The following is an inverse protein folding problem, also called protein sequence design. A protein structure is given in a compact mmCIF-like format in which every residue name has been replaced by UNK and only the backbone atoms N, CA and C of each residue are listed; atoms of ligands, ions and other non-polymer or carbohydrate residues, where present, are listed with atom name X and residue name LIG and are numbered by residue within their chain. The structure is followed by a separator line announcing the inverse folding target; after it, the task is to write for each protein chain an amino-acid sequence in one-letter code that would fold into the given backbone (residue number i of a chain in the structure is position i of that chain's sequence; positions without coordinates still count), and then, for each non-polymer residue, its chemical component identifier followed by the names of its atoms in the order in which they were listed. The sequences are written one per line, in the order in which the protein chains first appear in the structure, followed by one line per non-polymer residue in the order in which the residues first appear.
data_IF_476912340037
#
_entry.id   IF_476912340037
#
_cell.length_a   1.000
_cell.length_b   1.000
_cell.length_c   1.000
_cell.angle_alpha   90.00
_cell.angle_beta   90.00
_cell.angle_gamma   90.00
#
_symmetry.space_group_name_H-M   'P 1'
#
loop_
_entity.id
_entity.type
_entity.pdbx_description
1 polymer ?
#
# COMPACT_ATOMS: atom_id res chain seq x y z
N UNK A 1 -4.52 22.67 3.63
CA UNK A 1 -5.35 22.35 3.62
C UNK A 1 -5.48 21.23 2.98
N UNK A 2 -6.03 20.42 3.88
CA UNK A 2 -6.22 18.51 4.09
C UNK A 2 -7.45 18.50 3.02
N UNK A 3 -7.20 17.49 2.20
CA UNK A 3 -8.07 17.34 0.90
C UNK A 3 -9.42 16.91 1.93
N UNK A 4 -10.72 16.99 2.16
CA UNK A 4 -11.36 16.47 2.92
C UNK A 4 -11.77 15.48 2.00
N UNK A 5 -13.08 14.88 2.67
CA UNK A 5 -13.39 13.58 1.92
C UNK A 5 -14.50 14.13 1.57
N UNK A 6 -14.86 14.27 -0.01
CA UNK A 6 -15.91 15.12 -0.37
C UNK A 6 -16.09 14.10 -1.45
N UNK A 7 -17.44 14.11 -1.71
CA UNK A 7 -17.76 13.58 -3.07
C UNK A 7 -16.54 12.88 -4.60
N UNK A 8 -16.33 14.39 -4.86
CA UNK A 8 -15.06 14.28 -5.93
C UNK A 8 -13.93 13.85 -5.17
N UNK A 9 -13.16 13.69 -3.90
CA UNK A 9 -12.34 12.95 -2.98
C UNK A 9 -12.73 11.03 -3.40
N UNK A 10 -13.92 10.87 -3.14
CA UNK A 10 -14.45 9.52 -3.17
C UNK A 10 -14.59 8.81 -4.68
N UNK A 11 -14.66 10.06 -5.22
CA UNK A 11 -15.12 9.52 -6.82
C UNK A 11 -13.38 8.82 -7.34
N UNK A 12 -12.66 9.97 -6.92
CA UNK A 12 -11.44 9.44 -7.43
C UNK A 12 -10.61 8.34 -7.03
N UNK A 13 -10.74 8.11 -5.68
CA UNK A 13 -10.09 7.10 -5.07
C UNK A 13 -11.07 5.62 -5.89
N UNK A 14 -12.50 5.87 -5.93
CA UNK A 14 -13.38 5.09 -6.47
C UNK A 14 -11.81 4.57 -8.00
N UNK A 15 -12.51 5.38 -9.05
CA UNK A 15 -11.62 4.89 -10.16
C UNK A 15 -10.18 4.66 -9.83
N UNK A 16 -9.55 5.58 -8.98
CA UNK A 16 -7.99 4.64 -8.72
C UNK A 16 -8.30 3.19 -8.15
N UNK A 17 -8.68 2.91 -7.48
CA UNK A 17 -8.99 1.64 -7.05
C UNK A 17 -9.31 0.75 -7.90
N UNK A 18 -10.21 0.85 -9.12
CA UNK A 18 -10.53 0.42 -10.22
C UNK A 18 -9.11 -0.39 -11.14
N UNK A 19 -8.47 0.55 -11.11
CA UNK A 19 -7.08 0.65 -12.26
C UNK A 19 -6.06 -0.01 -11.32
N UNK A 20 -6.15 0.15 -10.01
CA UNK A 20 -4.97 -0.82 -9.15
C UNK A 20 -5.81 -1.98 -9.23
N UNK A 21 -6.79 -2.47 -8.85
CA UNK A 21 -7.20 -3.58 -8.72
C UNK A 21 -7.96 -4.61 -9.89
N UNK A 22 -8.82 -3.69 -10.51
CA UNK A 22 -9.46 -3.92 -11.48
C UNK A 22 -11.03 -4.29 -11.15
N UNK A 23 -11.76 -3.88 -12.14
CA UNK A 23 -13.04 -3.33 -12.07
C UNK A 23 -13.68 -4.25 -11.41
N UNK A 24 -13.53 -5.80 -12.11
CA UNK A 24 -14.47 -7.06 -11.61
C UNK A 24 -14.01 -7.57 -10.24
N UNK A 25 -12.79 -7.39 -9.57
CA UNK A 25 -12.13 -7.60 -8.62
C UNK A 25 -12.60 -7.01 -7.13
N UNK A 26 -13.00 -5.64 -7.42
CA UNK A 26 -13.20 -4.42 -6.25
C UNK A 26 -14.82 -5.47 -6.17
N UNK A 27 -15.74 -5.93 -6.92
CA UNK A 27 -17.03 -6.35 -6.13
C UNK A 27 -17.04 -7.70 -5.83
N UNK A 28 -15.98 -8.13 -6.18
CA UNK A 28 -15.41 -9.37 -5.37
C UNK A 28 -15.15 -9.52 -3.99
N UNK A 29 -14.20 -8.80 -4.05
CA UNK A 29 -13.43 -8.79 -2.48
C UNK A 29 -14.45 -7.59 -1.22
N UNK A 30 -15.25 -6.53 -2.21
CA UNK A 30 -16.37 -6.00 -1.28
C UNK A 30 -17.52 -7.10 -0.88
N UNK A 31 -17.85 -8.33 -1.43
CA UNK A 31 -18.87 -9.18 -1.13
C UNK A 31 -18.24 -10.18 0.04
N UNK A 32 -16.78 -10.45 -0.24
CA UNK A 32 -15.95 -11.38 0.44
C UNK A 32 -15.67 -10.14 1.91
N UNK A 33 -15.18 -9.28 1.99
CA UNK A 33 -15.15 -7.97 3.03
C UNK A 33 -16.52 -7.86 3.30
N UNK A 34 -18.01 -7.71 3.05
CA UNK A 34 -18.89 -7.85 3.46
C UNK A 34 -19.65 -9.14 4.14
N UNK A 35 -19.23 -9.77 4.03
CA UNK A 35 -19.70 -11.70 4.21
C UNK A 35 -18.55 -11.44 5.75
N UNK A 36 -17.76 -10.90 5.93
CA UNK A 36 -16.50 -11.06 7.09
C UNK A 36 -17.32 -10.35 8.57
N UNK A 37 -17.32 -8.90 7.56
CA UNK A 37 -18.31 -7.74 8.42
C UNK A 37 -19.63 -8.31 9.22
N UNK A 38 -20.63 -9.01 8.20
CA UNK A 38 -21.85 -9.45 8.10
C UNK A 38 -22.11 -10.60 9.22
N UNK A 39 -20.66 -11.63 9.33
CA UNK A 39 -20.66 -12.62 10.37
C UNK A 39 -20.01 -11.44 11.65
N UNK A 40 -19.12 -10.72 11.43
CA UNK A 40 -18.71 -9.89 12.48
C UNK A 40 -20.00 -9.43 13.75
N UNK A 41 -21.15 -8.89 12.56
CA UNK A 41 -22.09 -7.94 13.37
C UNK A 41 -22.77 -9.16 14.40
N UNK A 42 -23.11 -10.37 12.90
CA UNK A 42 -24.51 -11.35 13.32
C UNK A 42 -23.88 -11.79 15.15
N UNK A 43 -22.50 -12.13 15.01
CA UNK A 43 -21.99 -12.09 16.62
C UNK A 43 -22.10 -11.48 17.53
N UNK A 44 -21.52 -10.02 17.04
CA UNK A 44 -21.77 -8.93 18.09
C UNK A 44 -23.24 -8.73 18.69
N UNK A 45 -24.55 -8.95 17.45
CA UNK A 45 -25.51 -9.17 18.06
C UNK A 45 -25.96 -10.39 19.20
N UNK A 46 -25.13 -11.57 19.14
CA UNK A 46 -25.32 -12.50 20.21
C UNK A 46 -24.63 -11.96 21.45
N UNK A 47 -23.75 -11.20 21.20
CA UNK A 47 -23.00 -10.83 21.88
C UNK A 47 -23.32 -10.03 23.15
N UNK A 48 -24.49 -8.99 21.95
CA UNK A 48 -25.31 -8.14 22.96
C UNK A 48 -26.52 -8.29 23.59
N UNK A 49 -27.02 -9.45 22.86
CA UNK A 49 -28.09 -10.09 23.50
C UNK A 49 -27.69 -10.65 24.88
N UNK A 50 -26.81 -11.58 25.36
CA UNK A 50 -26.08 -12.27 25.85
C UNK A 50 -25.45 -11.33 26.95
N UNK A 51 -25.10 -9.80 26.99
CA UNK A 51 -24.86 -9.20 27.17
C UNK A 51 -25.84 -8.04 28.20
N UNK A 52 -27.12 -8.14 27.03
CA UNK A 52 -28.21 -7.55 28.13
C UNK A 52 -28.89 -8.40 29.15
N UNK A 53 -28.69 -9.92 28.95
CA UNK A 53 -29.54 -11.33 30.12
C UNK A 53 -28.36 -10.82 31.17
N UNK A 54 -26.88 -10.66 30.92
CA UNK A 54 -26.06 -10.56 32.29
C UNK A 54 -25.75 -9.24 32.61
N UNK A 55 -26.62 -7.70 31.85
CA UNK A 55 -26.37 -6.63 32.36
C UNK A 55 -27.58 -6.32 33.87
N UNK A 56 -28.73 -7.36 33.55
CA UNK A 56 -29.47 -7.70 34.55
C UNK A 56 -29.22 -8.37 36.22
N UNK A 57 -28.17 -9.10 36.07
CA UNK A 57 -27.09 -9.50 36.85
C UNK A 57 -26.32 -8.62 37.40
N UNK A 58 -25.25 -8.26 38.69
CA UNK A 58 -24.91 -6.79 38.83
C UNK A 58 -23.10 -6.73 38.38
N UNK A 59 -23.06 -7.65 37.62
CA UNK A 59 -21.57 -7.80 36.87
C UNK A 59 -21.03 -6.83 35.56
N UNK A 60 -22.24 -6.23 34.86
CA UNK A 60 -21.49 -5.23 33.86
C UNK A 60 -21.35 -4.08 34.12
N UNK A 61 -21.49 -3.48 35.72
CA UNK A 61 -21.15 -1.94 36.36
C UNK A 61 -19.65 -2.16 36.63
N UNK A 62 -19.42 -3.16 37.09
CA UNK A 62 -17.93 -3.40 37.21
C UNK A 62 -16.87 -3.50 35.67
N UNK A 63 -17.57 -4.13 35.01
CA UNK A 63 -16.80 -4.15 33.92
C UNK A 63 -16.76 -2.99 32.95
N UNK A 64 -17.90 -2.24 32.91
CA UNK A 64 -18.00 -0.76 32.30
C UNK A 64 -16.84 0.27 33.24
N UNK A 65 -16.54 -0.02 34.32
CA UNK A 65 -15.77 0.78 35.40
C UNK A 65 -14.18 0.76 35.07
N UNK A 66 -14.14 -1.02 34.80
CA UNK A 66 -12.04 -0.83 33.82
C UNK A 66 -12.46 -0.50 33.14
N UNK A 67 -13.45 -0.42 31.86
CA UNK A 67 -13.31 -0.27 30.49
C UNK A 67 -12.68 1.03 30.31
N UNK A 68 -14.23 2.27 31.56
CA UNK A 68 -13.43 3.87 31.89
C UNK A 68 -11.84 3.54 32.37
N UNK A 69 -11.73 2.67 32.92
CA UNK A 69 -10.74 2.92 33.90
C UNK A 69 -9.68 2.94 32.75
N UNK A 70 -9.31 1.77 31.87
CA UNK A 70 -8.45 1.06 30.75
C UNK A 70 -8.71 2.59 30.24
N UNK A 71 -9.47 3.52 29.59
CA UNK A 71 -10.10 4.24 28.63
C UNK A 71 -9.26 5.71 29.07
N UNK A 72 -9.26 5.99 30.64
CA UNK A 72 -8.58 6.61 31.30
C UNK A 72 -7.30 6.59 30.76
N UNK A 73 -6.77 5.43 31.40
CA UNK A 73 -5.29 4.58 30.89
C UNK A 73 -4.99 5.20 30.22
N UNK A 74 -4.06 5.84 29.83
CA UNK A 74 -3.59 6.81 28.84
C UNK A 74 -2.99 5.91 27.56
N UNK A 75 -3.25 4.53 27.85
CA UNK A 75 -2.37 3.65 27.05
C UNK A 75 -3.35 3.96 25.43
N UNK A 76 -4.83 3.80 25.54
CA UNK A 76 -5.27 4.44 24.24
C UNK A 76 -4.46 5.68 23.63
N UNK A 77 -4.53 6.44 24.39
CA UNK A 77 -4.09 8.05 24.13
C UNK A 77 -2.69 7.54 23.63
N UNK A 78 -2.16 7.54 24.23
CA UNK A 78 -0.34 7.37 24.17
C UNK A 78 -0.36 6.44 22.40
N UNK A 79 -0.96 5.04 22.54
CA UNK A 79 -0.53 4.32 21.09
C UNK A 79 -1.35 5.20 20.27
N UNK A 80 -2.41 6.18 20.27
CA UNK A 80 -2.82 6.97 19.24
C UNK A 80 -1.89 8.22 18.84
N UNK A 81 -1.24 8.53 19.87
CA UNK A 81 -0.50 9.44 19.96
C UNK A 81 0.98 9.14 18.73
N UNK A 82 1.30 8.19 19.24
CA UNK A 82 2.38 7.35 18.66
C UNK A 82 2.29 6.90 17.18
N UNK A 83 1.08 6.20 17.14
CA UNK A 83 0.05 6.42 15.18
C UNK A 83 0.19 7.61 14.89
N UNK A 84 0.02 8.99 15.21
CA UNK A 84 -0.15 10.08 14.81
C UNK A 84 1.13 9.94 14.49
N UNK A 85 2.21 10.26 14.99
CA UNK A 85 3.60 10.84 14.91
C UNK A 85 4.17 10.17 13.94
N UNK A 86 4.05 8.67 13.69
CA UNK A 86 4.81 7.66 12.50
C UNK A 86 3.64 7.83 11.12
N UNK A 87 2.77 8.54 11.36
CA UNK A 87 2.07 8.52 10.34
C UNK A 87 2.49 10.05 9.67
N UNK A 88 2.66 11.08 10.61
CA UNK A 88 3.39 12.31 10.71
C UNK A 88 5.20 12.38 9.33
N UNK A 89 5.99 11.39 10.20
CA UNK A 89 7.38 11.08 9.76
C UNK A 89 7.31 10.65 8.25
N UNK A 90 6.49 9.45 8.21
CA UNK A 90 6.22 8.51 6.68
C UNK A 90 5.31 10.22 5.72
N UNK A 91 4.87 10.76 6.36
CA UNK A 91 4.04 11.49 5.30
C UNK A 91 5.38 12.57 4.64
N UNK A 92 6.10 12.70 6.01
CA UNK A 92 7.30 14.24 5.88
C UNK A 92 8.10 13.30 4.59
N UNK A 93 8.87 12.08 4.82
CA UNK A 93 9.33 11.11 4.11
C UNK A 93 8.76 11.03 2.84
N UNK A 94 7.86 10.87 2.64
CA UNK A 94 7.39 10.91 1.35
C UNK A 94 7.40 11.74 0.35
N UNK A 95 7.09 13.02 1.29
CA UNK A 95 6.67 14.34 0.53
C UNK A 95 8.54 14.97 -0.06
N UNK A 96 9.30 14.41 0.68
CA UNK A 96 10.59 15.04 0.35
C UNK A 96 10.98 13.73 -0.58
N UNK A 97 10.72 12.62 -0.69
CA UNK A 97 11.64 11.87 -1.72
C UNK A 97 10.97 12.26 -2.84
N UNK A 98 9.12 12.40 -2.81
CA UNK A 98 8.71 12.27 -4.36
C UNK A 98 9.08 13.99 -5.00
N UNK A 99 9.42 15.41 -3.97
CA UNK A 99 10.00 16.72 -4.39
C UNK A 99 11.42 16.18 -5.08
N UNK A 100 11.89 15.85 -4.48
CA UNK A 100 13.75 15.37 -5.16
C UNK A 100 13.33 14.18 -6.28
N UNK A 101 12.63 13.45 -6.36
CA UNK A 101 12.24 13.14 -7.52
C UNK A 101 11.33 13.72 -8.60
N UNK A 102 10.75 14.69 -8.36
CA UNK A 102 10.60 15.74 -9.32
C UNK A 102 11.53 17.01 -9.78
N UNK A 103 12.46 17.13 -8.87
CA UNK A 103 13.51 18.47 -9.10
C UNK A 103 14.79 17.33 -9.85
N UNK A 104 14.61 16.36 -10.10
CA UNK A 104 15.26 15.37 -10.62
C UNK A 104 14.99 15.26 -11.95
N UNK A 105 14.05 15.16 -11.92
CA UNK A 105 12.99 14.98 -13.89
C UNK A 105 12.56 16.06 -14.08
N UNK A 106 13.06 17.33 -13.67
CA UNK A 106 12.81 18.58 -13.81
C UNK A 106 14.40 19.48 -14.58
N UNK A 107 15.33 18.73 -13.71
CA UNK A 107 16.69 18.83 -13.75
C UNK A 107 17.32 18.87 -15.27
N UNK A 108 16.74 17.00 -15.57
CA UNK A 108 17.05 16.17 -16.77
C UNK A 108 16.36 16.60 -18.10
N UNK A 109 15.18 17.91 -17.67
CA UNK A 109 14.39 18.25 -19.05
C UNK A 109 15.00 19.81 -19.12
N UNK A 110 15.88 20.38 -18.59
CA UNK A 110 16.74 21.86 -18.39
C UNK A 110 17.82 21.72 -18.77
N UNK A 111 18.52 20.99 -19.28
CA UNK A 111 19.95 20.89 -20.18
C UNK A 111 19.62 21.19 -21.41
N UNK A 112 20.55 22.42 -21.63
CA UNK A 112 21.00 23.17 -22.98
C UNK A 112 21.36 22.37 -23.83
N UNK A 113 20.99 21.82 -25.32
CA UNK A 113 20.90 21.19 -26.05
C UNK A 113 22.46 21.82 -26.68
N UNK A 114 24.04 20.92 -26.02
CA UNK A 114 24.80 20.99 -27.20
C UNK A 114 24.86 19.88 -28.09
N UNK A 115 25.13 20.36 -29.49
CA UNK A 115 25.06 18.99 -30.46
C UNK A 115 26.30 18.86 -30.56
N UNK A 116 26.87 17.35 -30.02
CA UNK A 116 27.19 16.87 -29.99
C UNK A 116 27.16 15.48 -31.66
N UNK A 117 27.79 15.88 -32.63
CA UNK A 117 26.86 14.94 -34.05
C UNK A 117 27.78 13.66 -33.70
N UNK A 118 26.71 12.74 -33.91
CA UNK A 118 27.01 11.36 -34.08
C UNK A 118 27.98 11.42 -35.48
N UNK A 119 28.58 10.09 -35.76
CA UNK A 119 29.03 9.79 -36.80
C UNK A 119 28.99 8.04 -36.61
N UNK A 120 27.54 7.43 -37.38
CA UNK A 120 27.51 5.82 -37.78
C UNK A 120 28.30 6.27 -38.90
N UNK A 121 29.06 5.33 -39.12
CA UNK A 121 29.59 4.79 -40.64
C UNK A 121 29.69 3.66 -40.95
N UNK A 122 28.90 2.84 -41.36
CA UNK A 122 28.91 1.23 -41.54
C UNK A 122 29.68 1.13 -42.58
N UNK A 123 30.84 -0.29 -42.36
CA UNK A 123 31.55 -1.06 -43.52
C UNK A 123 31.75 -1.98 -42.62
N UNK A 124 30.90 -2.92 -43.07
CA UNK A 124 31.01 -4.97 -43.19
C UNK A 124 31.42 -4.58 -45.16
N UNK A 125 32.12 -5.39 -45.63
CA UNK A 125 32.30 -7.08 -45.41
C UNK A 125 33.84 -7.21 -45.92
N UNK A 126 34.77 -8.37 -45.57
CA UNK A 126 35.07 -9.43 -46.67
C UNK A 126 35.48 -10.50 -45.52
N UNK A 127 34.14 -11.81 -45.85
CA UNK A 127 34.58 -13.26 -46.45
C UNK A 127 35.37 -13.39 -45.58
N UNK A 128 35.44 -14.87 -44.91
CA UNK A 128 35.29 -16.38 -44.62
C UNK A 128 36.60 -17.30 -45.32
N UNK A 129 37.02 -18.62 -44.63
CA UNK A 129 36.48 -18.99 -44.19
C UNK A 129 36.84 -20.21 -43.44
N UNK A 130 36.34 -21.45 -42.66
CA UNK A 130 37.29 -22.70 -42.52
C UNK A 130 37.78 -23.12 -41.10
N UNK A 131 37.70 -23.89 -40.13
CA UNK A 131 36.66 -25.26 -40.26
C UNK A 131 36.67 -25.76 -38.85
N UNK A 132 35.60 -25.98 -38.35
CA UNK A 132 35.24 -26.84 -37.33
C UNK A 132 36.65 -28.37 -36.72
N UNK A 133 36.24 -29.25 -36.14
CA UNK A 133 35.11 -28.90 -35.21
C UNK A 133 35.69 -29.66 -33.73
N UNK A 134 34.32 -30.10 -33.09
CA UNK A 134 33.98 -31.41 -32.07
C UNK A 134 35.15 -31.24 -30.85
N UNK A 135 34.34 -30.95 -29.92
CA UNK A 135 33.94 -31.95 -28.44
C UNK A 135 34.96 -32.11 -27.92
N UNK A 136 34.95 -32.55 -26.54
CA UNK A 136 33.73 -33.44 -25.61
C UNK A 136 33.13 -33.00 -24.34
N UNK A 137 31.86 -33.40 -24.06
CA UNK A 137 31.54 -33.07 -22.73
C UNK A 137 32.04 -33.88 -21.51
N UNK A 138 31.18 -33.54 -20.23
CA UNK A 138 31.11 -34.55 -18.83
C UNK A 138 32.06 -33.82 -17.84
N UNK A 139 31.89 -33.97 -16.39
CA UNK A 139 30.39 -34.73 -15.76
C UNK A 139 30.81 -33.99 -14.18
N UNK A 140 29.17 -33.66 -14.19
CA UNK A 140 28.33 -33.70 -12.38
C UNK A 140 29.10 -33.81 -11.37
N UNK A 141 28.63 -33.09 -10.16
CA UNK A 141 29.05 -32.59 -8.90
C UNK A 141 29.34 -33.93 -7.76
N UNK A 142 29.89 -33.76 -6.74
CA UNK A 142 30.16 -33.79 -5.13
C UNK A 142 30.22 -32.88 -4.25
#
# INVERSE_FOLDING_TARGET
MLPGIGFTELMVLAVAALIIVGPKDLPMMMRRLGQFVGKGRAMAREFQAAFDDIARQSELEDLRKEIEDLKRSNSLKQATSDLSSYEQDVNSAVMAQSRSEAAAKLAEQTSPETPEAKPEAKSEPAAKPETGPEAEPKEDPA
#
